data_IF_848006986624
#
_entry.id   IF_848006986624
#
_cell.length_a   1.000
_cell.length_b   1.000
_cell.length_c   1.000
_cell.angle_alpha   90.00
_cell.angle_beta   90.00
_cell.angle_gamma   90.00
#
_symmetry.space_group_name_H-M   'P 1'
#
loop_
_entity.id
_entity.type
_entity.pdbx_description
1 polymer ?
#
# COMPACT_ATOMS: atom_id res chain seq x y z
N UNK A 1 14.84 12.17 -10.27
CA UNK A 1 15.28 11.28 -11.31
C UNK A 1 15.64 10.11 -10.90
N UNK A 2 15.01 9.12 -10.85
CA UNK A 2 16.30 7.69 -10.30
C UNK A 2 15.90 7.02 -11.67
N UNK A 3 17.30 6.31 -11.65
CA UNK A 3 17.43 5.08 -12.68
C UNK A 3 17.41 3.71 -11.85
N UNK A 4 16.96 3.07 -11.87
CA UNK A 4 16.83 1.66 -11.50
C UNK A 4 17.05 0.54 -12.49
N UNK A 5 17.51 -0.54 -12.29
CA UNK A 5 17.17 -1.69 -13.32
C UNK A 5 16.29 -2.74 -12.70
N UNK A 6 15.73 -3.52 -13.68
CA UNK A 6 14.77 -4.48 -12.84
C UNK A 6 15.55 -6.17 -13.68
N UNK A 7 16.08 -6.79 -13.04
CA UNK A 7 16.57 -8.39 -13.17
C UNK A 7 15.68 -9.50 -13.07
N UNK A 8 15.44 -10.39 -13.98
CA UNK A 8 14.91 -11.36 -13.92
C UNK A 8 15.41 -12.39 -12.94
N UNK A 9 14.58 -13.14 -12.16
CA UNK A 9 15.55 -14.68 -11.15
C UNK A 9 16.14 -15.32 -12.22
N UNK A 10 16.38 -15.72 -11.69
CA UNK A 10 17.41 -17.57 -12.63
C UNK A 10 16.59 -18.39 -13.13
N UNK A 11 16.63 -18.44 -14.58
CA UNK A 11 14.85 -19.20 -15.29
C UNK A 11 14.17 -18.61 -15.65
N UNK A 12 13.81 -17.38 -15.36
CA UNK A 12 12.67 -16.12 -15.48
C UNK A 12 12.99 -15.92 -16.94
N UNK A 13 12.05 -15.83 -18.00
CA UNK A 13 12.30 -14.97 -19.00
C UNK A 13 12.27 -13.86 -18.58
N UNK A 14 12.76 -12.52 -19.45
CA UNK A 14 12.90 -11.06 -19.25
C UNK A 14 11.32 -10.13 -19.53
N UNK A 15 10.67 -11.13 -20.19
CA UNK A 15 9.03 -10.72 -20.44
C UNK A 15 8.32 -10.68 -19.04
N UNK A 16 8.41 -11.34 -18.65
CA UNK A 16 7.84 -12.04 -17.42
C UNK A 16 7.90 -10.95 -16.29
N UNK A 17 8.88 -9.84 -16.33
CA UNK A 17 8.94 -9.05 -15.18
C UNK A 17 8.26 -7.58 -16.04
N UNK A 18 8.00 -7.34 -17.09
CA UNK A 18 6.82 -6.67 -17.20
C UNK A 18 5.33 -7.10 -17.62
N UNK A 19 4.46 -6.00 -16.64
CA UNK A 19 2.60 -6.66 -16.81
C UNK A 19 2.57 -6.91 -17.94
N UNK A 20 2.38 -6.48 -18.95
CA UNK A 20 1.63 -6.02 -20.08
C UNK A 20 2.43 -7.36 -21.10
N UNK A 21 3.17 -7.51 -20.75
CA UNK A 21 3.89 -8.67 -21.43
C UNK A 21 3.76 -10.17 -20.66
N UNK A 22 3.85 -10.18 -19.65
CA UNK A 22 3.68 -11.49 -18.63
C UNK A 22 2.11 -11.65 -19.15
N UNK A 23 1.38 -10.98 -19.20
CA UNK A 23 -0.03 -10.97 -18.88
C UNK A 23 -0.71 -11.30 -20.76
N UNK A 24 -0.04 -11.27 -21.55
CA UNK A 24 0.26 -11.71 -23.10
C UNK A 24 0.55 -13.24 -23.30
N UNK A 25 1.75 -13.81 -22.26
CA UNK A 25 2.20 -14.66 -22.49
C UNK A 25 1.58 -15.45 -21.28
N UNK A 26 0.67 -15.11 -20.33
CA UNK A 26 -0.50 -15.79 -19.62
C UNK A 26 -1.03 -16.25 -20.93
N UNK A 27 -2.57 -15.24 -21.75
CA UNK A 27 -2.94 -15.39 -22.39
C UNK A 27 -2.50 -16.25 -23.35
N UNK A 28 -1.58 -16.73 -23.83
CA UNK A 28 -0.71 -17.27 -25.35
C UNK A 28 -1.08 -18.99 -24.15
N UNK A 29 -0.71 -18.98 -23.25
CA UNK A 29 -0.41 -20.54 -22.15
C UNK A 29 -1.51 -20.93 -22.26
N UNK A 30 -3.00 -20.15 -21.74
CA UNK A 30 -4.54 -20.38 -21.72
C UNK A 30 -4.92 -20.78 -22.95
N UNK A 31 -4.95 -20.35 -24.33
CA UNK A 31 -5.10 -20.10 -25.61
C UNK A 31 -3.73 -19.83 -26.72
N UNK A 32 -3.21 -20.94 -26.89
CA UNK A 32 -2.04 -21.28 -27.86
C UNK A 32 -2.69 -20.40 -29.20
N UNK A 33 -3.57 -20.15 -29.63
CA UNK A 33 -3.87 -19.59 -30.65
C UNK A 33 -4.67 -18.27 -30.82
N UNK A 34 -4.50 -17.74 -29.24
CA UNK A 34 -5.06 -16.48 -29.27
C UNK A 34 -4.63 -15.54 -30.54
N UNK A 35 -5.74 -14.71 -30.81
CA UNK A 35 -5.45 -13.56 -31.76
C UNK A 35 -4.03 -12.30 -31.35
N UNK A 36 -3.79 -11.91 -32.09
CA UNK A 36 -2.94 -10.77 -32.38
C UNK A 36 -3.87 -9.17 -31.72
N UNK A 37 -4.57 -9.08 -31.71
CA UNK A 37 -6.00 -8.29 -31.13
C UNK A 37 -6.41 -8.21 -29.79
N UNK A 38 -6.71 -9.89 -29.27
CA UNK A 38 -6.97 -10.38 -28.46
C UNK A 38 -5.57 -10.13 -27.29
N UNK A 39 -4.46 -10.56 -27.82
CA UNK A 39 -2.86 -10.36 -27.24
C UNK A 39 -2.80 -8.53 -26.50
N UNK A 40 -3.02 -7.76 -27.91
CA UNK A 40 -3.28 -6.40 -27.59
C UNK A 40 -3.97 -5.78 -26.39
N UNK A 41 -5.09 -6.39 -26.55
CA UNK A 41 -6.30 -6.26 -25.53
C UNK A 41 -6.04 -6.02 -24.27
N UNK A 42 -5.44 -7.59 -23.55
CA UNK A 42 -5.12 -8.14 -22.56
C UNK A 42 -3.56 -7.02 -21.89
N UNK A 43 -2.59 -6.77 -22.92
CA UNK A 43 -1.66 -6.47 -22.80
C UNK A 43 -2.01 -4.77 -22.10
N UNK A 44 -3.02 -4.38 -22.94
CA UNK A 44 -3.41 -2.81 -22.75
C UNK A 44 -4.19 -2.58 -21.50
N UNK A 45 -5.04 -3.74 -20.95
CA UNK A 45 -5.20 -3.74 -19.69
C UNK A 45 -4.63 -3.92 -18.28
N UNK A 46 -3.79 -4.97 -18.62
CA UNK A 46 -2.67 -4.96 -17.43
C UNK A 46 -1.64 -3.70 -17.48
N UNK A 47 -1.40 -2.79 -18.33
CA UNK A 47 -0.94 -1.78 -18.84
C UNK A 47 -1.55 -0.50 -17.86
N UNK A 48 -2.75 -0.66 -17.49
CA UNK A 48 -3.88 0.24 -17.19
C UNK A 48 -4.05 -0.40 -15.67
N UNK A 49 -3.81 -1.09 -15.36
CA UNK A 49 -3.78 -1.84 -13.99
C UNK A 49 -2.88 -1.27 -13.26
N UNK A 50 -0.99 -1.43 -13.88
CA UNK A 50 -0.21 -0.99 -13.49
C UNK A 50 -0.17 0.56 -13.11
N UNK A 51 -0.38 1.55 -14.22
CA UNK A 51 -0.66 2.72 -13.99
C UNK A 51 -1.64 3.32 -12.87
N UNK A 52 -2.37 2.30 -12.57
CA UNK A 52 -3.68 2.83 -11.62
C UNK A 52 -2.90 2.55 -10.36
N UNK A 53 -2.15 1.45 -9.75
CA UNK A 53 -1.21 1.28 -9.02
C UNK A 53 -0.53 1.80 -8.79
N UNK A 54 0.33 2.27 -9.70
CA UNK A 54 1.47 3.61 -9.28
C UNK A 54 0.44 5.11 -9.29
N UNK A 55 -0.64 5.27 -9.32
CA UNK A 55 -1.45 6.32 -9.58
C UNK A 55 -1.84 6.53 -7.61
N UNK A 56 -2.85 5.12 -7.36
CA UNK A 56 -2.68 4.89 -5.82
C UNK A 56 -1.83 4.83 -4.69
N UNK A 57 -0.19 4.26 -4.89
CA UNK A 57 0.37 4.08 -4.38
C UNK A 57 1.68 5.50 -4.65
N UNK A 58 2.02 6.22 -5.47
CA UNK A 58 2.57 6.98 -5.59
C UNK A 58 1.92 8.25 -5.61
N UNK A 59 1.41 8.73 -7.12
CA UNK A 59 1.82 9.74 -7.94
C UNK A 59 0.29 10.49 -6.54
N UNK A 60 -0.54 10.40 -6.40
CA UNK A 60 -1.15 10.57 -5.57
C UNK A 60 -1.03 11.31 -4.64
N UNK A 61 0.24 10.83 -3.72
CA UNK A 61 0.86 11.46 -3.07
C UNK A 61 1.31 12.70 -3.12
N UNK A 62 1.68 13.14 -3.78
CA UNK A 62 2.59 13.60 -5.29
C UNK A 62 2.11 14.65 -5.61
N UNK A 63 0.46 14.89 -5.73
CA UNK A 63 0.17 15.76 -6.10
C UNK A 63 -0.05 15.61 -7.74
N UNK A 64 0.26 14.55 -8.04
CA UNK A 64 0.04 13.99 -9.89
C UNK A 64 -1.41 13.56 -9.84
N UNK A 65 -1.96 13.69 -11.20
CA UNK A 65 -3.58 13.32 -11.51
C UNK A 65 -2.72 12.07 -11.87
N UNK A 66 -4.28 11.37 -12.12
CA UNK A 66 -4.27 10.03 -12.94
C UNK A 66 -4.39 10.15 -14.19
N UNK A 67 -4.97 11.24 -15.01
CA UNK A 67 -5.02 11.05 -16.12
C UNK A 67 -4.36 12.76 -16.76
N UNK A 68 -4.17 12.71 -17.83
CA UNK A 68 -3.63 14.31 -18.61
C UNK A 68 -4.82 15.19 -19.38
N UNK A 69 -4.73 16.25 -19.50
CA UNK A 69 -5.73 17.03 -20.01
C UNK A 69 -6.18 16.36 -21.28
N UNK A 70 -5.74 16.02 -22.41
CA UNK A 70 -5.81 15.51 -23.59
C UNK A 70 -7.09 14.07 -23.45
N UNK A 71 -6.82 13.52 -22.54
CA UNK A 71 -7.68 12.48 -22.38
C UNK A 71 -8.96 12.66 -21.92
N UNK A 72 -9.28 14.08 -21.17
CA UNK A 72 -10.34 14.60 -20.45
C UNK A 72 -10.90 15.37 -21.62
N UNK A 73 -10.16 15.87 -22.46
CA UNK A 73 -10.06 17.32 -23.48
C UNK A 73 -10.28 18.48 -22.68
N UNK A 74 -9.88 18.63 -21.28
CA UNK A 74 -10.20 19.74 -20.51
C UNK A 74 -9.41 20.92 -20.98
N UNK A 75 -10.14 21.94 -21.40
CA UNK A 75 -9.69 23.47 -21.35
C UNK A 75 -8.14 23.85 -20.42
N UNK A 76 -7.48 24.76 -20.79
CA UNK A 76 -6.13 25.41 -19.86
C UNK A 76 -6.39 25.70 -18.71
N UNK A 77 -7.70 26.21 -18.17
CA UNK A 77 -8.14 26.49 -16.77
C UNK A 77 -8.63 25.22 -16.48
N UNK A 78 -9.33 24.49 -16.64
CA UNK A 78 -9.89 23.13 -15.74
C UNK A 78 -8.67 22.53 -15.87
N UNK A 79 -7.61 22.28 -16.38
CA UNK A 79 -6.66 21.57 -16.58
C UNK A 79 -5.37 22.07 -15.30
N UNK A 80 -5.52 23.55 -15.22
CA UNK A 80 -4.94 23.89 -14.26
C UNK A 80 -5.78 24.16 -12.56
N UNK A 81 -7.14 24.04 -13.36
CA UNK A 81 -7.63 23.77 -11.65
C UNK A 81 -7.68 21.77 -11.05
N UNK A 82 -7.73 21.33 -11.92
CA UNK A 82 -7.01 20.16 -11.82
C UNK A 82 -5.78 20.04 -11.09
N UNK A 83 -4.64 20.14 -11.08
CA UNK A 83 -3.48 20.21 -10.91
C UNK A 83 -3.86 20.84 -9.74
N UNK A 84 -4.26 21.87 -9.42
CA UNK A 84 -4.01 22.32 -8.05
C UNK A 84 -5.13 21.81 -6.99
N UNK A 85 -5.89 21.14 -7.52
CA UNK A 85 -6.73 20.03 -6.58
C UNK A 85 -6.41 18.90 -6.42
N UNK A 86 -5.39 18.13 -7.26
CA UNK A 86 -3.98 17.30 -7.48
C UNK A 86 -3.46 17.33 -5.50
N UNK A 87 -2.51 19.08 -6.30
CA UNK A 87 -1.80 19.48 -5.16
C UNK A 87 -2.54 19.38 -3.24
N UNK A 88 -3.62 19.74 -3.57
CA UNK A 88 -4.15 19.66 -1.94
C UNK A 88 -4.42 18.67 -1.49
N UNK A 89 -5.32 17.80 -2.20
CA UNK A 89 -5.31 16.04 -1.86
C UNK A 89 -4.16 15.44 -1.41
N UNK A 90 -2.88 15.60 -2.05
CA UNK A 90 -1.67 15.26 -1.60
C UNK A 90 -1.59 16.00 -0.05
N UNK A 91 -1.38 17.15 -0.40
CA UNK A 91 -1.22 17.88 1.23
C UNK A 91 -2.09 17.46 2.10
N UNK A 92 -3.81 17.02 2.07
CA UNK A 92 -4.68 16.82 2.63
C UNK A 92 -4.06 14.84 3.89
N UNK A 93 -3.64 13.89 2.70
CA UNK A 93 -3.32 13.02 2.63
C UNK A 93 -1.50 12.99 3.62
N UNK A 94 -0.81 13.84 3.40
CA UNK A 94 0.25 14.07 4.07
C UNK A 94 -0.18 14.11 5.19
N UNK A 95 -0.99 15.31 5.64
CA UNK A 95 -1.12 15.49 6.99
C UNK A 95 -2.07 14.96 7.54
N UNK A 96 -3.02 13.38 7.23
CA UNK A 96 -3.46 12.79 7.89
C UNK A 96 -2.73 11.56 7.83
N UNK A 97 -1.58 11.36 7.17
CA UNK A 97 -0.58 10.13 7.78
C UNK A 97 0.21 10.94 9.04
N UNK A 98 0.76 12.14 9.07
CA UNK A 98 1.10 12.74 9.97
C UNK A 98 0.41 12.20 11.65
N UNK A 99 -0.88 12.84 11.07
CA UNK A 99 -2.07 13.07 12.39
C UNK A 99 -1.62 10.99 13.24
N UNK A 100 -2.09 10.09 11.67
CA UNK A 100 -1.95 9.23 11.98
C UNK A 100 -0.55 8.62 13.13
N UNK A 101 0.41 9.03 12.43
CA UNK A 101 1.45 8.77 13.29
C UNK A 101 2.23 9.20 14.45
N UNK A 102 1.47 10.63 14.96
CA UNK A 102 1.25 11.14 16.17
C UNK A 102 0.25 10.35 17.27
N UNK A 103 -0.93 10.05 16.85
CA UNK A 103 -1.42 9.23 17.39
C UNK A 103 -1.17 7.88 18.16
N UNK A 104 -0.50 7.28 16.82
CA UNK A 104 0.30 6.30 17.49
C UNK A 104 1.14 5.89 18.50
N UNK A 105 1.69 7.47 18.13
CA UNK A 105 2.96 7.47 19.65
C UNK A 105 2.11 8.00 21.02
N UNK A 106 1.12 8.92 20.88
CA UNK A 106 0.62 9.14 21.98
C UNK A 106 0.00 7.96 22.32
N UNK A 107 -0.51 7.07 21.11
CA UNK A 107 -1.27 6.05 22.29
C UNK A 107 -0.07 5.02 22.80
N UNK A 108 1.21 4.64 22.06
CA UNK A 108 2.37 4.17 22.52
C UNK A 108 2.42 4.83 24.18
N UNK A 109 2.74 5.78 24.40
CA UNK A 109 2.83 6.56 25.53
C UNK A 109 2.18 6.49 26.25
N UNK A 110 1.23 6.68 26.51
CA UNK A 110 -0.31 6.43 27.04
C UNK A 110 0.14 5.40 28.05
N UNK A 111 -0.11 3.94 27.24
CA UNK A 111 -0.10 2.81 27.26
C UNK A 111 1.23 2.69 27.91
N UNK A 112 2.25 3.36 27.69
CA UNK A 112 3.67 2.80 28.59
C UNK A 112 3.32 3.44 30.25
N UNK A 113 3.03 4.75 30.01
CA UNK A 113 2.87 5.74 31.60
C UNK A 113 1.71 5.14 31.99
N UNK A 114 0.84 4.40 31.62
CA UNK A 114 -0.61 3.74 32.47
C UNK A 114 0.70 2.20 33.02
N UNK A 115 0.84 1.51 32.00
CA UNK A 115 1.35 0.57 33.08
C UNK A 115 2.85 0.30 33.90
N UNK A 116 3.28 2.27 33.98
CA UNK A 116 4.30 2.44 34.75
C UNK A 116 3.26 2.79 36.25
N UNK A 117 2.57 2.81 35.95
CA UNK A 117 1.05 3.81 36.99
C UNK A 117 0.85 2.26 37.68
N UNK A 118 0.39 1.58 37.19
CA UNK A 118 -0.13 0.28 37.76
C UNK A 118 0.84 -0.52 38.22
N UNK A 119 2.00 0.01 37.89
CA UNK A 119 3.02 -0.86 38.22
C UNK A 119 3.94 -0.10 39.59
N UNK A 120 3.63 0.86 40.25
CA UNK A 120 3.84 1.48 41.34
C UNK A 120 3.25 0.81 42.29
N UNK A 121 4.10 0.37 43.28
CA UNK A 121 4.55 -0.34 44.60
C UNK A 121 4.40 -2.19 44.65
N UNK A 122 4.63 -2.32 43.34
CA UNK A 122 4.51 -3.71 43.02
C UNK A 122 5.97 -3.89 43.04
N UNK A 123 6.23 -5.24 44.02
CA UNK A 123 7.51 -6.12 44.05
C UNK A 123 7.81 -6.80 42.50
N UNK A 124 9.11 -7.28 42.84
CA UNK A 124 9.99 -7.46 41.72
C UNK A 124 8.87 -8.74 41.29
N UNK A 125 8.78 -9.92 42.25
CA UNK A 125 7.73 -11.04 41.70
C UNK A 125 6.30 -10.86 41.47
N UNK A 126 5.39 -9.92 41.47
CA UNK A 126 4.56 -9.38 41.70
C UNK A 126 4.15 -9.11 39.87
N UNK A 127 5.33 -8.15 39.50
CA UNK A 127 5.51 -7.84 38.31
C UNK A 127 6.07 -9.16 37.13
N UNK A 128 6.71 -9.94 37.74
CA UNK A 128 7.04 -11.10 36.82
C UNK A 128 5.70 -12.58 37.03
N UNK A 129 5.04 -12.01 37.85
CA UNK A 129 3.45 -12.92 37.68
C UNK A 129 2.89 -12.44 36.75
N UNK A 130 2.85 -11.07 36.82
CA UNK A 130 1.41 -10.61 35.72
C UNK A 130 1.99 -10.79 34.27
N UNK A 131 3.24 -10.73 34.32
CA UNK A 131 3.47 -10.75 32.79
C UNK A 131 3.63 -12.24 32.26
N UNK A 132 3.90 -13.64 33.39
CA UNK A 132 3.44 -14.85 33.08
C UNK A 132 2.19 -14.82 32.28
N UNK A 133 0.99 -14.15 33.54
CA UNK A 133 -0.12 -14.10 33.35
C UNK A 133 -1.01 -13.84 32.14
N UNK A 134 -0.50 -12.17 32.05
CA UNK A 134 -0.72 -11.94 30.64
C UNK A 134 -0.18 -12.77 29.11
N UNK A 135 1.18 -13.21 29.36
CA UNK A 135 1.39 -14.36 28.12
C UNK A 135 0.48 -15.64 28.03
N UNK A 136 0.42 -16.06 29.44
CA UNK A 136 -0.22 -17.45 29.66
C UNK A 136 -2.30 -17.38 28.91
N UNK A 137 -2.33 -16.49 29.64
CA UNK A 137 -4.12 -16.12 30.08
C UNK A 137 -4.09 -15.14 28.86
N UNK A 138 -3.77 -14.33 28.39
CA UNK A 138 -4.19 -13.09 27.59
C UNK A 138 -4.30 -13.28 26.08
N UNK A 139 -2.88 -13.99 26.14
CA UNK A 139 -2.62 -14.56 24.34
C UNK A 139 -3.61 -16.40 24.36
N UNK A 140 -3.94 -16.75 25.26
CA UNK A 140 -4.86 -18.04 24.57
C UNK A 140 -5.74 -17.64 24.75
N UNK A 141 -6.38 -16.84 25.42
CA UNK A 141 -7.98 -15.99 25.26
C UNK A 141 -7.85 -15.16 23.99
N UNK A 142 -6.78 -14.02 23.54
CA UNK A 142 -6.89 -13.63 21.92
C UNK A 142 -6.84 -14.52 20.93
N UNK A 143 -5.93 -15.74 21.07
CA UNK A 143 -6.03 -17.04 20.28
C UNK A 143 -7.30 -17.70 19.84
N UNK A 144 -8.07 -17.95 20.79
CA UNK A 144 -9.57 -18.34 21.12
C UNK A 144 -10.32 -17.49 20.38
N UNK A 145 -10.88 -16.42 20.35
CA UNK A 145 -11.23 -15.10 20.14
C UNK A 145 -11.40 -14.66 18.55
N UNK A 146 -9.66 -15.25 17.85
CA UNK A 146 -9.46 -15.41 16.55
C UNK A 146 -9.91 -16.20 15.83
N UNK A 147 -10.37 -17.51 15.93
CA UNK A 147 -10.87 -18.87 15.55
C UNK A 147 -12.69 -18.69 15.42
N UNK A 148 -13.09 -17.55 16.00
CA UNK A 148 -14.95 -17.24 15.88
C UNK A 148 -14.87 -15.73 14.82
#
# INVERSE_FOLDING_TARGET
HIHFYSVPKYGQKFDEIHDGKRAVLEAKKENSKVLKGEQNKVYIEAMKEFQEDFYKEVAIKHGMTKTGPKRERLTREEWKARKEYALKQSEEIKNISLLKDQAIQAGKKEGFDYSVEQSKGWGWIAKIGAKYKYYTDGFKKKLEEKDE
#
